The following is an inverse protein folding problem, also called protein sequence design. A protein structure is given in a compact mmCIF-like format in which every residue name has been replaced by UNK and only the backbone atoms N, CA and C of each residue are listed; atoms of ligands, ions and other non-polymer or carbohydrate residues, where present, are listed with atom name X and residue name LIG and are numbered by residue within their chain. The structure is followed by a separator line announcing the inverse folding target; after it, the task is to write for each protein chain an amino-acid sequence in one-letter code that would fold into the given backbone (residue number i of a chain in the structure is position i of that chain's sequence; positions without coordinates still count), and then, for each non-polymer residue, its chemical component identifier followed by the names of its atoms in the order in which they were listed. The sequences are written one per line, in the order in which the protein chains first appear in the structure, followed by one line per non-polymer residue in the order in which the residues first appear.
data_IF_122417625356
#
_entry.id   IF_122417625356
#
_cell.length_a   1.000
_cell.length_b   1.000
_cell.length_c   1.000
_cell.angle_alpha   90.00
_cell.angle_beta   90.00
_cell.angle_gamma   90.00
#
_symmetry.space_group_name_H-M   'P 1'
#
loop_
_entity.id
_entity.type
_entity.pdbx_description
1 polymer ?
#
# COMPACT_ATOMS: atom_id res chain seq x y z
N UNK A 1 5.57 22.03 17.70
CA UNK A 1 6.29 20.97 18.79
C UNK A 1 5.98 19.50 18.22
N UNK A 2 7.51 18.69 17.19
CA UNK A 2 7.15 18.18 17.20
C UNK A 2 7.19 16.50 17.78
N UNK A 3 5.75 16.36 18.32
CA UNK A 3 5.55 15.41 19.31
C UNK A 3 5.92 14.08 18.97
N UNK A 4 6.73 13.83 17.85
CA UNK A 4 7.14 12.30 17.15
C UNK A 4 8.11 12.44 17.14
N UNK A 5 9.44 12.75 17.85
CA UNK A 5 10.73 12.02 18.21
C UNK A 5 10.99 11.00 18.15
N UNK A 6 10.39 9.87 18.73
CA UNK A 6 11.09 9.08 19.15
C UNK A 6 9.97 7.84 18.13
N UNK A 7 8.80 8.18 16.72
CA UNK A 7 8.61 6.97 16.01
C UNK A 7 7.21 6.75 16.63
N UNK A 8 6.33 6.18 15.88
CA UNK A 8 4.96 5.31 16.16
C UNK A 8 5.58 4.11 16.27
N UNK A 9 4.83 2.79 16.95
CA UNK A 9 5.22 1.46 17.23
C UNK A 9 4.78 1.02 15.72
N UNK A 10 3.68 1.14 15.14
CA UNK A 10 3.59 0.61 13.79
C UNK A 10 3.57 1.50 12.57
N UNK A 11 4.36 1.88 11.48
CA UNK A 11 4.38 2.89 10.46
C UNK A 11 3.81 2.26 9.23
N UNK A 12 2.97 2.94 8.79
CA UNK A 12 2.33 2.43 7.36
C UNK A 12 2.67 3.65 6.33
N UNK A 13 2.92 2.27 4.93
CA UNK A 13 3.51 3.68 3.52
C UNK A 13 3.01 2.85 2.66
N UNK A 14 3.21 3.37 1.78
CA UNK A 14 3.43 2.75 0.29
C UNK A 14 4.16 3.72 -0.52
N UNK A 15 4.19 3.77 -1.73
CA UNK A 15 5.32 4.25 -2.69
C UNK A 15 4.55 5.21 -3.39
N UNK A 16 5.64 6.97 -3.36
CA UNK A 16 4.89 7.89 -3.77
C UNK A 16 4.04 7.97 -5.50
N UNK A 17 4.27 7.03 -6.15
CA UNK A 17 4.17 6.72 -7.10
C UNK A 17 2.55 5.67 -7.70
N UNK A 18 2.34 5.39 -6.36
CA UNK A 18 1.34 4.46 -6.28
C UNK A 18 0.07 5.08 -5.09
N UNK A 19 0.76 5.68 -4.09
CA UNK A 19 0.19 6.76 -3.50
C UNK A 19 -0.83 7.87 -3.78
N UNK A 20 -0.30 8.36 -5.09
CA UNK A 20 -0.54 9.58 -5.28
C UNK A 20 -1.94 9.60 -6.34
N UNK A 21 -2.74 10.73 -6.59
CA UNK A 21 -3.78 10.91 -7.41
C UNK A 21 -3.36 11.21 -8.63
N UNK A 22 -2.24 11.82 -9.28
CA UNK A 22 -2.38 12.79 -10.31
C UNK A 22 -3.17 14.17 -11.23
N UNK A 23 -3.75 14.68 -10.05
CA UNK A 23 -4.47 15.36 -10.40
C UNK A 23 -6.04 15.22 -10.51
N UNK A 24 -6.76 14.04 -10.13
CA UNK A 24 -7.79 13.23 -10.04
C UNK A 24 -7.69 12.09 -11.33
N UNK A 25 -6.09 12.00 -11.99
CA UNK A 25 -6.48 12.07 -13.24
C UNK A 25 -5.71 10.03 -12.91
N UNK A 26 -6.77 9.05 -13.01
CA UNK A 26 -5.87 7.49 -12.93
C UNK A 26 -5.19 7.29 -14.09
N UNK A 27 -5.68 8.06 -15.34
CA UNK A 27 -4.61 7.19 -16.31
C UNK A 27 -3.12 8.04 -16.27
N UNK A 28 -3.23 9.14 -15.77
CA UNK A 28 -1.68 9.26 -15.28
C UNK A 28 -0.80 8.68 -14.56
N UNK A 29 -1.30 7.70 -13.49
CA UNK A 29 -1.08 6.72 -12.52
C UNK A 29 0.07 5.70 -13.80
N UNK A 30 -0.40 5.45 -15.18
CA UNK A 30 0.20 4.48 -15.96
C UNK A 30 1.23 4.96 -16.60
N UNK A 31 1.51 6.75 -16.23
CA UNK A 31 2.75 6.67 -16.64
C UNK A 31 4.07 6.24 -15.74
N UNK A 32 3.82 5.80 -14.88
CA UNK A 32 4.56 5.03 -13.70
C UNK A 32 4.93 4.17 -13.97
N UNK A 33 4.26 3.37 -14.69
CA UNK A 33 5.28 1.77 -15.48
C UNK A 33 6.11 2.22 -16.49
N UNK A 34 6.36 3.26 -17.07
CA UNK A 34 7.63 3.84 -18.38
C UNK A 34 8.96 4.15 -17.66
N UNK A 35 9.93 3.84 -18.00
CA UNK A 35 11.33 4.04 -17.66
C UNK A 35 11.70 5.76 -16.41
N UNK A 36 12.08 5.31 -15.79
CA UNK A 36 11.85 6.05 -14.48
C UNK A 36 12.61 7.91 -14.85
N UNK A 37 13.56 7.61 -15.87
CA UNK A 37 13.97 8.61 -16.61
C UNK A 37 13.18 9.45 -16.81
N UNK A 38 12.32 8.97 -17.98
CA UNK A 38 11.02 9.64 -18.42
C UNK A 38 10.06 10.13 -17.80
N UNK A 39 9.67 9.20 -17.10
CA UNK A 39 8.40 9.63 -16.02
C UNK A 39 8.69 10.05 -14.81
N UNK A 40 9.65 9.71 -14.15
CA UNK A 40 10.55 10.72 -13.47
C UNK A 40 10.14 12.11 -13.05
N UNK A 41 10.97 12.59 -14.65
CA UNK A 41 10.79 14.01 -14.82
C UNK A 41 9.04 14.46 -15.26
N UNK A 42 8.59 14.15 -15.89
CA UNK A 42 6.99 14.28 -15.81
C UNK A 42 6.05 13.99 -15.12
N UNK A 43 6.67 13.74 -13.84
CA UNK A 43 5.72 12.85 -12.69
C UNK A 43 6.36 13.70 -11.43
N UNK A 44 7.33 14.69 -12.01
CA UNK A 44 8.72 15.21 -10.42
C UNK A 44 7.98 16.08 -9.42
N UNK A 45 6.57 17.13 -10.37
CA UNK A 45 5.84 17.97 -9.16
C UNK A 45 4.98 17.16 -8.61
N UNK A 46 4.10 15.68 -9.14
CA UNK A 46 3.25 15.19 -8.55
C UNK A 46 3.86 13.93 -7.34
N UNK A 47 4.85 13.60 -7.62
CA UNK A 47 6.04 12.95 -6.65
C UNK A 47 6.27 13.56 -5.38
N UNK A 48 7.09 14.99 -5.83
CA UNK A 48 7.07 15.53 -4.66
C UNK A 48 5.67 16.47 -3.57
N UNK A 49 4.58 16.13 -4.39
CA UNK A 49 3.42 17.20 -3.62
C UNK A 49 2.59 15.94 -3.23
N UNK A 50 2.43 14.80 -2.85
CA UNK A 50 1.79 13.68 -2.63
C UNK A 50 0.85 14.90 -1.18
N UNK A 51 -0.51 14.68 -1.14
CA UNK A 51 -1.04 15.35 0.00
C UNK A 51 -1.49 14.79 1.50
N UNK A 52 -0.56 15.30 2.57
CA UNK A 52 -0.61 15.41 4.28
C UNK A 52 -1.14 16.24 4.34
N UNK A 53 -2.13 15.63 5.83
CA UNK A 53 -2.12 16.41 6.91
C UNK A 53 -1.27 17.33 7.35
N UNK A 54 -1.56 18.30 8.28
CA UNK A 54 -1.51 19.14 8.83
C UNK A 54 -0.11 19.02 9.80
N UNK A 55 -0.34 17.80 10.41
CA UNK A 55 0.37 16.48 11.61
C UNK A 55 1.85 16.20 10.48
N UNK A 56 1.49 15.99 9.47
CA UNK A 56 2.24 15.45 8.28
C UNK A 56 1.85 13.56 8.03
N UNK A 57 0.55 13.06 8.96
CA UNK A 57 -0.02 11.78 8.17
C UNK A 57 -0.36 12.35 7.10
N UNK A 58 -0.81 10.88 6.44
CA UNK A 58 -1.46 10.83 4.69
C UNK A 58 -2.57 11.16 5.14
N UNK A 59 -2.94 12.11 4.16
CA UNK A 59 -4.28 13.08 4.03
C UNK A 59 -4.72 11.17 3.30
N UNK A 60 -4.61 10.97 2.16
CA UNK A 60 -4.65 9.92 1.15
C UNK A 60 -3.83 9.17 0.98
N UNK A 61 -4.29 7.52 0.31
CA UNK A 61 -3.50 6.87 0.16
C UNK A 61 -3.92 5.42 -0.38
N UNK A 62 -3.53 4.45 -1.26
CA UNK A 62 -3.77 3.38 -1.68
C UNK A 62 -4.89 2.77 -1.11
N UNK A 63 -5.79 2.52 -1.79
CA UNK A 63 -7.09 1.57 -0.71
C UNK A 63 -6.80 0.67 0.25
N UNK A 64 -5.42 -0.24 -0.26
CA UNK A 64 -5.72 -1.31 0.16
C UNK A 64 -4.82 -1.00 1.62
N UNK A 65 -3.99 -0.07 1.92
CA UNK A 65 -3.26 0.57 3.15
C UNK A 65 -4.30 0.85 3.87
N UNK A 66 -5.50 1.55 3.40
CA UNK A 66 -6.39 2.24 4.43
C UNK A 66 -7.33 1.32 4.98
N UNK A 67 -7.85 0.03 4.32
CA UNK A 67 -8.52 -1.42 4.66
C UNK A 67 -7.09 -1.82 6.04
N UNK A 68 -5.55 -1.91 5.32
CA UNK A 68 -4.83 -2.64 6.39
C UNK A 68 -4.93 -1.68 8.23
N UNK A 69 -5.19 -0.12 7.88
CA UNK A 69 -4.70 0.68 9.07
C UNK A 69 -6.02 0.45 9.34
N UNK A 70 -7.43 -0.03 9.16
CA UNK A 70 -8.37 0.29 9.80
C UNK A 70 -8.50 -1.04 10.76
N UNK A 71 -7.99 -1.92 9.85
CA UNK A 71 -7.92 -3.40 10.94
C UNK A 71 -7.00 -3.05 12.12
N UNK A 72 -5.40 -2.93 11.55
CA UNK A 72 -4.95 -2.44 12.64
C UNK A 72 -5.06 -1.81 13.71
N UNK A 73 -5.94 -0.62 13.39
CA UNK A 73 -6.07 0.70 14.47
C UNK A 73 -6.91 -0.39 15.13
N UNK A 74 -8.16 -0.99 14.64
CA UNK A 74 -9.24 -1.75 15.38
C UNK A 74 -8.61 -2.33 16.82
N UNK A 75 -7.44 -2.95 16.42
CA UNK A 75 -6.70 -3.90 17.36
C UNK A 75 -5.83 -3.38 18.07
N UNK A 76 -5.11 -2.34 17.47
CA UNK A 76 -3.80 -1.73 18.35
C UNK A 76 -4.10 -0.54 18.80
N UNK A 77 -5.26 0.51 18.38
CA UNK A 77 -5.40 2.06 18.86
C UNK A 77 -4.41 2.65 17.64
N UNK A 78 -5.14 3.89 17.43
CA UNK A 78 -4.69 5.24 16.86
C UNK A 78 -3.68 5.80 16.79
N UNK A 79 -3.39 5.64 18.29
CA UNK A 79 -1.90 5.83 19.03
C UNK A 79 -0.93 5.48 18.73
N UNK A 80 -0.78 4.01 18.12
CA UNK A 80 0.46 3.35 18.09
C UNK A 80 0.22 3.17 16.41
N UNK A 81 -0.46 3.79 15.76
CA UNK A 81 -0.69 3.31 13.94
C UNK A 81 -0.44 4.72 13.37
N UNK A 82 0.41 5.14 12.58
CA UNK A 82 0.53 5.77 11.44
C UNK A 82 0.48 5.41 10.15
N UNK A 83 -0.23 6.66 9.15
CA UNK A 83 -0.04 6.11 7.51
C UNK A 83 0.90 7.63 7.18
N UNK A 84 2.24 7.30 6.75
CA UNK A 84 2.77 8.53 6.11
C UNK A 84 3.50 8.15 5.00
N UNK A 85 3.83 9.58 3.90
CA UNK A 85 4.14 9.13 2.28
C UNK A 85 5.82 9.30 2.70
N UNK A 86 6.50 9.31 1.82
CA UNK A 86 7.90 8.65 1.89
C UNK A 86 8.38 10.14 2.26
N UNK A 87 8.18 11.09 1.80
CA UNK A 87 9.07 12.90 2.57
C UNK A 87 8.56 12.72 4.06
N UNK A 88 7.69 12.25 4.18
CA UNK A 88 7.29 12.44 6.02
C UNK A 88 7.53 11.12 6.81
N UNK A 89 8.04 10.33 6.38
CA UNK A 89 8.41 9.43 7.30
C UNK A 89 9.71 9.40 7.92
N UNK A 90 10.52 10.40 7.98
CA UNK A 90 11.26 10.61 8.64
C UNK A 90 11.10 11.18 10.20
N UNK A 91 9.58 11.87 10.63
CA UNK A 91 9.06 11.75 11.52
C UNK A 91 7.96 11.36 12.32
N UNK A 92 7.74 9.95 11.26
CA UNK A 92 7.41 8.94 12.31
C UNK A 92 8.01 7.97 12.32
N UNK A 93 9.31 7.90 11.91
CA UNK A 93 10.05 6.65 12.05
C UNK A 93 10.85 7.02 13.03
N UNK A 94 11.10 6.03 14.12
CA UNK A 94 12.09 6.36 15.36
C UNK A 94 12.30 5.78 16.04
N UNK A 95 13.21 5.43 17.96
CA UNK A 95 13.81 4.49 18.26
C UNK A 95 12.56 3.34 18.82
N UNK A 96 11.11 3.84 19.20
CA UNK A 96 10.02 3.14 19.50
C UNK A 96 9.32 2.65 17.90
N UNK A 97 9.88 2.63 16.78
CA UNK A 97 9.28 1.75 15.78
C UNK A 97 9.41 0.37 15.53
N UNK A 98 8.71 -0.32 15.37
CA UNK A 98 8.60 -2.08 15.98
C UNK A 98 8.51 -2.24 14.50
N UNK A 99 7.58 -1.75 13.31
CA UNK A 99 7.13 -2.46 12.52
C UNK A 99 7.11 -1.08 11.48
N UNK A 100 7.64 -1.35 9.96
CA UNK A 100 7.01 -0.87 9.10
C UNK A 100 6.47 -1.42 8.00
N UNK A 101 4.93 -1.45 7.65
CA UNK A 101 4.37 -1.93 6.69
C UNK A 101 4.54 -1.07 5.37
N UNK A 102 4.49 -1.92 4.58
CA UNK A 102 4.12 -1.52 3.08
C UNK A 102 3.93 -2.09 2.07
N UNK A 103 2.35 -1.37 1.87
CA UNK A 103 1.58 -1.92 0.55
C UNK A 103 2.16 -1.62 -0.82
N UNK A 104 2.08 -2.55 -1.66
CA UNK A 104 2.57 -2.33 -3.25
C UNK A 104 2.31 -3.01 -4.13
N UNK A 105 1.29 -2.30 -5.32
CA UNK A 105 1.00 -3.01 -6.31
C UNK A 105 2.23 -3.59 -7.29
N UNK A 106 3.17 -2.79 -7.72
CA UNK A 106 4.05 -3.39 -8.47
C UNK A 106 5.29 -2.82 -8.24
N UNK A 107 5.90 -2.96 -7.03
CA UNK A 107 7.17 -3.41 -6.87
C UNK A 107 8.57 -3.60 -7.42
N UNK A 108 8.65 -4.59 -8.30
CA UNK A 108 9.27 -4.79 -9.50
C UNK A 108 9.00 -4.32 -11.05
N UNK A 109 7.85 -3.41 -11.06
CA UNK A 109 7.93 -3.33 -12.68
C UNK A 109 7.57 -4.01 -13.14
N UNK A 110 6.76 -5.11 -13.30
CA UNK A 110 6.70 -6.84 -13.86
C UNK A 110 5.43 -7.04 -14.35
N UNK A 111 4.20 -5.91 -13.56
CA UNK A 111 3.15 -6.12 -13.86
C UNK A 111 2.73 -5.89 -15.74
N UNK A 112 1.59 -6.48 -15.90
CA UNK A 112 1.38 -6.63 -16.92
C UNK A 112 1.42 -5.30 -18.06
N UNK A 113 1.15 -4.29 -17.40
CA UNK A 113 1.20 -3.35 -17.99
C UNK A 113 2.52 -2.51 -18.06
N UNK A 114 3.55 -2.50 -17.42
CA UNK A 114 4.56 -2.44 -17.01
C UNK A 114 5.18 -3.21 -17.76
N UNK A 115 5.25 -4.60 -18.08
CA UNK A 115 6.28 -5.29 -18.77
C UNK A 115 5.73 -5.15 -20.39
N UNK A 116 4.43 -4.71 -20.61
CA UNK A 116 4.25 -4.41 -22.05
C UNK A 116 4.51 -3.45 -22.79
N UNK A 117 4.08 -1.94 -21.58
CA UNK A 117 4.76 -1.12 -22.55
C UNK A 117 5.75 -0.78 -22.19
N UNK A 118 6.61 -0.83 -21.64
CA UNK A 118 8.27 -0.47 -21.60
C UNK A 118 9.05 -1.80 -22.60
N UNK A 119 8.38 -2.75 -23.18
CA UNK A 119 8.81 -3.29 -24.18
C UNK A 119 7.88 -2.73 -25.40
N UNK A 120 7.16 -2.19 -25.73
CA UNK A 120 6.47 -1.49 -26.56
C UNK A 120 7.00 -0.20 -26.96
N UNK A 121 7.81 0.28 -25.80
CA UNK A 121 8.09 1.95 -26.52
C UNK A 121 9.97 1.49 -26.60
N UNK A 122 10.48 0.61 -26.53
CA UNK A 122 11.69 0.11 -27.33
C UNK A 122 12.90 0.60 -26.61
N UNK A 123 12.96 1.59 -25.61
CA UNK A 123 13.88 2.11 -24.82
C UNK A 123 14.25 1.59 -23.54
N UNK A 124 13.61 0.58 -23.34
CA UNK A 124 13.59 -0.30 -22.05
C UNK A 124 14.20 0.48 -20.70
N UNK A 125 14.22 0.00 -19.86
CA UNK A 125 14.58 0.76 -18.52
C UNK A 125 13.63 0.10 -17.49
N UNK A 126 14.30 0.90 -15.92
CA UNK A 126 13.74 0.32 -14.93
C UNK A 126 12.44 1.37 -14.39
N UNK A 127 11.19 0.63 -14.79
CA UNK A 127 9.97 1.46 -14.37
C UNK A 127 10.11 2.39 -13.65
N UNK A 128 9.51 3.24 -13.19
CA UNK A 128 9.37 4.32 -12.06
C UNK A 128 8.69 3.97 -10.43
N UNK A 129 7.22 2.91 -10.83
CA UNK A 129 6.96 2.44 -9.89
C UNK A 129 8.07 1.47 -8.86
N UNK A 130 9.04 0.60 -9.54
CA UNK A 130 9.90 0.16 -8.82
C UNK A 130 11.03 0.48 -8.11
N UNK A 131 11.63 2.22 -9.41
CA UNK A 131 12.44 2.82 -8.80
C UNK A 131 11.94 3.33 -7.48
N UNK A 132 10.60 3.94 -7.31
CA UNK A 132 10.06 4.36 -6.03
C UNK A 132 9.55 3.65 -4.93
N UNK A 133 9.52 2.21 -5.31
CA UNK A 133 9.52 1.37 -4.47
C UNK A 133 11.08 0.98 -4.04
N UNK A 134 11.80 1.08 -4.77
CA UNK A 134 13.26 0.91 -3.95
C UNK A 134 13.72 1.87 -3.21
N UNK A 135 13.26 3.01 -3.89
CA UNK A 135 13.63 4.34 -3.39
C UNK A 135 13.25 4.10 -1.56
N UNK A 136 11.73 3.94 -1.23
CA UNK A 136 10.93 3.18 -0.30
C UNK A 136 11.78 2.90 0.61
N UNK A 137 11.48 1.62 0.65
CA UNK A 137 11.99 0.72 1.17
C UNK A 137 13.61 0.61 1.73
N UNK A 138 14.51 1.62 0.95
CA UNK A 138 15.76 1.90 1.28
C UNK A 138 15.54 3.50 2.05
N UNK A 139 14.24 4.08 2.41
CA UNK A 139 14.74 5.02 2.78
C UNK A 139 15.18 5.09 4.31
N UNK A 140 16.20 6.33 4.10
CA UNK A 140 17.11 6.58 5.75
C UNK A 140 16.66 6.54 6.92
N UNK A 141 15.69 6.98 7.53
CA UNK A 141 14.96 6.58 8.82
C UNK A 141 14.71 4.79 8.74
N UNK A 142 14.62 4.03 8.06
CA UNK A 142 14.56 2.47 7.75
C UNK A 142 15.88 2.40 8.04
N UNK A 143 16.96 2.57 7.26
CA UNK A 143 18.06 1.99 7.43
C UNK A 143 18.90 2.95 9.03
N UNK A 144 18.47 3.68 9.14
CA UNK A 144 19.04 3.99 10.45
C UNK A 144 18.41 3.02 11.90
N UNK A 145 17.01 2.97 12.01
CA UNK A 145 16.14 2.65 12.81
C UNK A 145 16.39 1.25 12.57
N UNK A 146 16.74 0.56 11.74
CA UNK A 146 16.12 -0.98 11.08
C UNK A 146 14.96 -1.51 11.84
N UNK A 147 13.64 -1.28 11.85
CA UNK A 147 12.29 -1.55 12.09
C UNK A 147 11.97 -3.03 11.52
N UNK A 148 11.24 -3.74 11.82
CA UNK A 148 10.81 -4.93 10.61
C UNK A 148 9.96 -4.76 9.87
N UNK A 149 10.34 -5.36 8.52
CA UNK A 149 9.71 -5.15 7.37
C UNK A 149 8.57 -5.98 6.93
N UNK A 150 6.99 -5.62 7.02
CA UNK A 150 6.29 -6.64 6.39
C UNK A 150 5.68 -5.78 4.64
N UNK A 151 5.65 -6.42 4.06
CA UNK A 151 5.55 -5.92 2.33
C UNK A 151 4.55 -6.83 2.11
N UNK A 152 3.29 -6.49 1.81
CA UNK A 152 1.74 -6.95 1.02
C UNK A 152 1.46 -6.17 -0.22
N UNK A 153 0.38 -6.16 -0.56
CA UNK A 153 -0.44 -5.59 -1.65
C UNK A 153 -0.12 -6.33 -2.85
N UNK A 154 -0.77 -6.47 -4.02
CA UNK A 154 -1.32 -7.00 -4.82
C UNK A 154 0.16 -7.90 -6.24
N UNK A 155 1.17 -6.92 -5.73
CA UNK A 155 2.19 -6.96 -6.12
C UNK A 155 3.24 -7.90 -5.18
N UNK A 156 3.11 -8.33 -4.29
CA UNK A 156 4.17 -8.95 -3.06
C UNK A 156 4.79 -9.99 -4.10
N UNK A 157 3.98 -10.84 -4.36
CA UNK A 157 4.31 -12.65 -5.47
C UNK A 157 5.87 -11.74 -5.94
N UNK A 158 5.45 -10.38 -7.13
CA UNK A 158 6.83 -10.46 -7.22
C UNK A 158 8.18 -10.22 -6.93
N UNK A 159 8.28 -9.94 -5.85
CA UNK A 159 9.50 -9.61 -4.88
C UNK A 159 10.23 -11.08 -4.39
N UNK A 160 8.78 -12.27 -4.42
CA UNK A 160 9.15 -13.45 -4.34
C UNK A 160 9.98 -14.10 -4.86
N UNK A 161 9.22 -13.99 -6.16
CA UNK A 161 9.54 -14.07 -7.58
C UNK A 161 11.29 -14.05 -7.82
N UNK A 162 11.36 -13.06 -7.89
CA UNK A 162 12.80 -12.19 -8.31
C UNK A 162 13.61 -12.26 -6.93
N UNK A 163 13.82 -13.01 -5.85
CA UNK A 163 14.30 -13.16 -4.69
C UNK A 163 14.96 -12.32 -4.42
N UNK A 164 13.92 -11.04 -4.25
CA UNK A 164 14.68 -9.30 -3.81
C UNK A 164 14.28 -9.61 -2.28
N UNK A 165 13.63 -10.28 -1.73
CA UNK A 165 13.18 -10.29 -0.23
C UNK A 165 14.32 -10.03 0.65
N UNK A 166 15.31 -11.30 0.59
CA UNK A 166 16.48 -10.68 1.61
C UNK A 166 17.44 -9.63 1.02
N UNK A 167 17.58 -9.36 -0.12
CA UNK A 167 18.35 -8.18 -0.48
C UNK A 167 18.07 -6.41 -0.22
N UNK A 168 16.65 -7.08 0.46
CA UNK A 168 15.77 -5.42 0.94
C UNK A 168 15.74 -6.02 2.23
N UNK A 169 15.89 -7.01 3.00
CA UNK A 169 15.74 -7.00 4.28
C UNK A 169 14.16 -6.97 5.42
N UNK A 170 13.54 -7.19 3.82
CA UNK A 170 11.96 -7.65 4.43
C UNK A 170 11.86 -9.05 5.47
N UNK A 171 11.50 -8.97 6.50
CA UNK A 171 11.13 -9.82 7.38
C UNK A 171 10.02 -10.44 7.00
N UNK A 172 9.02 -10.24 6.51
CA UNK A 172 7.85 -10.65 6.26
C UNK A 172 7.18 -10.58 4.67
N UNK A 173 7.17 -11.36 3.54
CA UNK A 173 6.39 -11.05 2.60
C UNK A 173 4.78 -11.59 2.49
N UNK A 174 3.91 -10.85 2.61
CA UNK A 174 2.52 -11.03 3.07
C UNK A 174 1.74 -11.03 1.70
N UNK A 175 1.45 -12.74 1.46
CA UNK A 175 0.66 -12.55 0.18
C UNK A 175 -0.91 -13.21 0.38
N UNK A 176 -1.75 -12.36 -0.30
CA UNK A 176 -3.32 -12.56 0.09
C UNK A 176 -3.91 -11.49 0.89
N UNK A 177 -5.27 -11.82 1.16
CA UNK A 177 -5.93 -10.89 1.74
C UNK A 177 -6.01 -10.83 3.29
N UNK A 178 -5.95 -9.84 4.04
CA UNK A 178 -5.30 -9.62 5.36
C UNK A 178 -6.08 -9.73 6.62
N UNK A 179 -7.47 -9.70 6.48
CA UNK A 179 -8.05 -9.80 7.36
C UNK A 179 -8.52 -10.87 7.99
N UNK A 180 -7.96 -11.95 7.47
CA UNK A 180 -7.78 -13.17 9.02
C UNK A 180 -6.70 -13.25 9.61
N UNK A 181 -5.86 -12.93 8.96
CA UNK A 181 -4.38 -13.50 9.52
C UNK A 181 -3.23 -12.45 9.53
N UNK A 182 -3.86 -11.32 9.48
CA UNK A 182 -2.61 -9.85 9.27
C UNK A 182 -2.50 -9.59 10.79
N UNK A 183 -3.55 -9.87 11.39
CA UNK A 183 -3.60 -9.05 12.97
C UNK A 183 -2.60 -10.26 13.82
N UNK A 184 -2.98 -11.54 13.68
CA UNK A 184 -2.01 -12.30 14.02
C UNK A 184 -0.43 -12.61 13.84
N UNK A 185 -0.20 -12.29 12.63
CA UNK A 185 1.39 -11.62 12.03
C UNK A 185 1.59 -10.22 12.69
N UNK A 186 1.03 -9.52 12.93
CA UNK A 186 1.58 -8.37 13.63
C UNK A 186 1.96 -8.22 14.78
N UNK A 187 0.56 -9.44 15.91
CA UNK A 187 1.16 -9.73 17.29
C UNK A 187 2.39 -10.29 17.35
N UNK A 188 2.79 -11.18 16.83
CA UNK A 188 3.96 -12.42 16.25
C UNK A 188 4.92 -11.35 16.25
N UNK A 189 4.99 -10.31 15.20
CA UNK A 189 6.14 -9.42 14.80
C UNK A 189 6.02 -8.90 15.98
N UNK A 190 5.17 -7.94 16.62
CA UNK A 190 5.64 -7.27 17.80
C UNK A 190 6.18 -7.62 18.80
N UNK A 191 6.36 -9.14 19.20
CA UNK A 191 6.33 -9.90 20.34
C UNK A 191 7.64 -10.34 19.72
N UNK A 192 8.32 -10.37 18.91
CA UNK A 192 9.77 -11.20 18.30
C UNK A 192 9.52 -12.77 18.42
N UNK A 193 8.38 -13.06 18.43
CA UNK A 193 7.79 -14.63 17.99
C UNK A 193 7.84 -14.69 16.44
N UNK A 194 8.52 -15.96 16.14
CA UNK A 194 8.62 -16.65 14.73
C UNK A 194 7.82 -16.07 13.79
N UNK A 195 7.39 -15.74 12.81
CA UNK A 195 6.65 -15.60 11.74
C UNK A 195 7.45 -16.20 10.14
N UNK A 196 6.84 -16.56 9.38
CA UNK A 196 7.35 -17.39 8.06
C UNK A 196 7.51 -16.27 6.92
N UNK A 197 8.91 -15.94 6.34
CA UNK A 197 9.46 -15.04 5.77
C UNK A 197 8.30 -14.78 4.73
N UNK A 198 7.85 -15.69 3.97
CA UNK A 198 6.88 -15.44 2.93
C UNK A 198 5.18 -16.39 3.68
N UNK A 199 4.60 -15.23 4.08
CA UNK A 199 3.12 -15.66 4.51
C UNK A 199 2.05 -15.51 3.47
N UNK A 200 1.40 -16.99 3.07
CA UNK A 200 0.53 -16.66 2.17
C UNK A 200 -1.17 -16.88 3.40
N UNK A 201 -1.91 -15.92 3.16
CA UNK A 201 -3.15 -15.75 3.74
C UNK A 201 -4.05 -16.75 3.34
N UNK A 202 -5.06 -16.85 4.68
CA UNK A 202 -6.42 -17.60 4.53
C UNK A 202 -7.10 -17.00 3.85
N UNK A 203 -8.28 -17.59 3.05
CA UNK A 203 -9.46 -16.91 2.86
C UNK A 203 -10.36 -16.02 3.51
N UNK A 204 -10.92 -14.56 3.73
CA UNK A 204 -11.32 -14.30 4.76
C UNK A 204 -12.21 -14.40 4.87
N UNK A 205 -13.21 -14.18 6.16
CA UNK A 205 -14.55 -13.78 6.27
C UNK A 205 -15.01 -12.24 5.84
N UNK A 206 -15.85 -12.69 4.50
CA UNK A 206 -16.48 -11.72 4.16
C UNK A 206 -16.99 -10.42 5.57
N UNK A 207 -17.58 -10.71 6.78
CA UNK A 207 -18.02 -10.26 7.50
C UNK A 207 -17.13 -9.47 8.37
N UNK A 208 -15.53 -9.92 8.24
CA UNK A 208 -14.18 -9.19 8.77
C UNK A 208 -13.78 -8.36 8.02
N UNK A 209 -14.11 -8.09 7.16
CA UNK A 209 -13.84 -6.42 6.38
C UNK A 209 -14.29 -5.58 6.60
N UNK A 210 -13.31 -4.41 7.15
CA UNK A 210 -13.21 -2.99 7.53
C UNK A 210 -13.92 -1.94 6.67
N UNK A 211 -15.19 -1.40 6.83
CA UNK A 211 -15.00 0.06 6.18
C UNK A 211 -13.70 0.76 6.18
N UNK A 212 -13.10 1.73 5.23
CA UNK A 212 -11.90 2.23 5.30
C UNK A 212 -12.35 3.69 6.79
N UNK A 213 -11.45 4.21 7.42
CA UNK A 213 -11.68 5.20 8.71
C UNK A 213 -10.69 6.52 7.93
N UNK A 214 -9.88 6.37 7.28
CA UNK A 214 -9.07 7.26 6.15
C UNK A 214 -9.55 7.53 4.75
N UNK A 215 -9.64 8.58 4.25
CA UNK A 215 -9.93 8.55 2.76
C UNK A 215 -8.54 7.43 2.14
N UNK A 216 -9.19 7.10 1.04
CA UNK A 216 -8.37 6.59 -0.54
C UNK A 216 -8.22 7.00 -1.28
N UNK A 217 -6.96 7.20 -1.75
CA UNK A 217 -6.75 7.95 -3.56
C UNK A 217 -7.37 8.01 -4.25
N UNK A 218 -8.16 8.22 -4.93
CA UNK A 218 -9.62 8.46 -6.11
C UNK A 218 -10.78 8.28 -5.21
N UNK A 219 -10.59 8.38 -4.16
CA UNK A 219 -12.08 8.44 -3.13
C UNK A 219 -12.30 6.49 -3.60
N UNK A 220 -11.35 5.90 -3.67
CA UNK A 220 -11.91 4.08 -4.17
C UNK A 220 -12.72 3.91 -2.84
N UNK A 221 -13.57 2.92 -3.75
CA UNK A 221 -14.78 1.96 -2.86
C UNK A 221 -14.53 1.05 -3.02
N UNK A 222 -14.87 -0.22 -2.57
CA UNK A 222 -14.86 -1.70 -2.94
C UNK A 222 -16.40 -1.81 -2.58
N UNK A 223 -17.04 -2.22 -3.87
CA UNK A 223 -18.59 -2.39 -4.09
C UNK A 223 -18.53 -4.16 -4.28
N UNK A 224 -17.37 -4.41 -4.83
CA UNK A 224 -17.14 -6.50 -4.38
C UNK A 224 -15.68 -7.03 -4.55
N UNK A 225 -16.04 -7.84 -4.10
CA UNK A 225 -14.46 -8.52 -4.03
C UNK A 225 -14.72 -9.67 -5.00
N UNK A 226 -13.58 -10.21 -5.27
CA UNK A 226 -13.62 -11.35 -6.81
C UNK A 226 -14.31 -10.69 -8.06
N UNK A 227 -13.82 -11.13 -8.98
CA UNK A 227 -14.65 -10.32 -10.20
C UNK A 227 -15.65 -11.75 -11.29
N UNK A 228 -15.25 -13.09 -10.70
CA UNK A 228 -16.16 -14.36 -11.45
C UNK A 228 -16.29 -14.39 -12.69
N UNK A 229 -15.61 -13.16 -13.56
CA UNK A 229 -15.81 -13.63 -15.01
C UNK A 229 -14.86 -15.01 -15.63
N UNK A 230 -14.13 -15.49 -14.59
CA UNK A 230 -13.33 -16.57 -15.11
C UNK A 230 -12.08 -16.64 -15.68
N UNK A 231 -11.33 -15.47 -15.99
CA UNK A 231 -10.29 -15.55 -16.89
C UNK A 231 -9.26 -15.93 -15.86
N UNK A 232 -8.70 -16.39 -16.94
CA UNK A 232 -7.37 -17.74 -16.76
C UNK A 232 -6.07 -17.11 -16.34
N UNK A 233 -5.68 -15.68 -16.45
CA UNK A 233 -5.08 -14.95 -16.39
C UNK A 233 -5.02 -14.01 -15.39
N UNK A 234 -5.95 -13.84 -14.66
CA UNK A 234 -6.28 -12.55 -13.51
C UNK A 234 -6.45 -12.88 -12.45
N UNK A 235 -5.71 -12.00 -11.33
CA UNK A 235 -5.76 -12.69 -10.02
C UNK A 235 -7.44 -12.64 -9.26
N UNK A 236 -7.91 -11.60 -9.78
CA UNK A 236 -9.24 -11.32 -8.84
C UNK A 236 -10.27 -12.44 -9.13
N UNK A 237 -10.08 -13.24 -10.30
CA UNK A 237 -10.89 -14.80 -10.84
C UNK A 237 -10.53 -15.76 -9.31
N UNK A 238 -9.68 -15.51 -8.60
CA UNK A 238 -9.32 -16.51 -7.93
C UNK A 238 -10.17 -16.17 -6.28
N UNK A 239 -10.46 -15.17 -6.56
CA UNK A 239 -10.99 -14.74 -5.05
C UNK A 239 -12.57 -15.25 -4.85
N UNK A 240 -13.28 -15.15 -3.73
CA UNK A 240 -14.46 -15.43 -3.43
C UNK A 240 -15.36 -14.18 -3.86
N UNK A 241 -16.00 -14.34 -4.85
CA UNK A 241 -16.92 -13.14 -5.62
C UNK A 241 -17.94 -13.01 -4.20
N UNK A 242 -18.17 -12.00 -3.89
CA UNK A 242 -19.46 -11.01 -3.47
C UNK A 242 -19.50 -9.43 -3.59
N UNK A 243 -20.91 -8.79 -3.59
CA UNK A 243 -20.59 -7.21 -3.29
C UNK A 243 -21.33 -6.71 -1.90
N UNK A 244 -20.52 -5.57 -1.52
CA UNK A 244 -20.69 -5.33 -0.32
C UNK A 244 -22.22 -4.75 -0.46
N UNK A 245 -22.88 -4.20 0.85
CA UNK A 245 -23.95 -3.89 1.19
C UNK A 245 -24.11 -2.38 0.87
N UNK A 246 -25.20 -2.03 0.20
CA UNK A 246 -25.48 -0.33 -0.12
C UNK A 246 -24.50 0.70 1.46
N UNK A 247 -24.85 0.03 2.86
CA UNK A 247 -24.88 0.68 3.79
C UNK A 247 -23.16 0.59 4.12
N UNK A 248 -22.71 -0.54 3.82
CA UNK A 248 -21.30 0.23 3.63
C UNK A 248 -19.65 0.90 2.55
N UNK A 249 -21.01 0.53 1.79
CA UNK A 249 -20.19 1.57 0.77
C UNK A 249 -20.73 2.58 0.70
N UNK A 250 -21.65 3.60 1.31
CA UNK A 250 -21.94 4.57 1.48
C UNK A 250 -21.18 4.86 3.03
N UNK A 251 -20.93 3.95 3.58
CA UNK A 251 -20.15 4.44 4.85
C UNK A 251 -18.33 5.09 4.27
N UNK A 252 -17.81 4.14 3.70
CA UNK A 252 -16.32 4.65 2.36
C UNK A 252 -16.56 5.74 1.74
N UNK A 253 -17.66 5.92 1.23
CA UNK A 253 -18.33 7.25 0.81
C UNK A 253 -18.11 8.43 1.49
N UNK A 254 -18.78 8.21 2.96
CA UNK A 254 -18.93 9.25 3.51
C UNK A 254 -17.19 9.95 3.72
N UNK A 255 -16.32 8.51 4.58
CA UNK A 255 -15.25 9.00 4.62
C UNK A 255 -14.04 9.24 3.56
N UNK A 256 -14.61 9.01 2.45
CA UNK A 256 -13.46 9.55 1.11
C UNK A 256 -14.18 11.38 1.35
N UNK A 257 -15.51 11.74 0.85
CA UNK A 257 -15.87 13.04 0.87
C UNK A 257 -15.20 13.82 1.90
N UNK A 258 -15.70 13.28 3.30
CA UNK A 258 -14.91 13.98 4.52
C UNK A 258 -13.29 14.38 4.35
N UNK A 259 -12.64 13.27 3.97
CA UNK A 259 -11.18 13.60 3.88
C UNK A 259 -10.97 14.15 2.71
N UNK A 260 -11.28 14.88 2.02
CA UNK A 260 -11.95 15.70 0.84
C UNK A 260 -11.61 15.27 -0.54
N UNK A 261 -12.00 14.10 -1.14
CA UNK A 261 -12.25 13.47 -2.11
C UNK A 261 -13.37 14.16 -3.16
N UNK A 262 -12.84 14.80 -4.43
CA UNK A 262 -14.18 15.35 -5.23
C UNK A 262 -14.81 13.77 -6.27
N UNK A 263 -13.99 12.85 -5.77
CA UNK A 263 -14.29 11.81 -7.20
C UNK A 263 -14.64 10.35 -6.03
N UNK A 264 -15.27 9.49 -6.64
CA UNK A 264 -15.69 8.27 -5.97
C UNK A 264 -15.00 7.26 -7.15
N UNK A 265 -14.26 6.61 -7.23
CA UNK A 265 -13.78 5.30 -7.75
C UNK A 265 -14.51 4.03 -7.18
N UNK A 266 -15.06 3.75 -8.21
CA UNK A 266 -15.51 1.56 -7.39
C UNK A 266 -14.53 0.72 -7.90
N UNK A 267 -14.41 0.71 -7.16
CA UNK A 267 -13.32 -0.63 -7.14
C UNK A 267 -14.14 -2.26 -7.17
N UNK A 268 -13.34 -3.46 -7.86
CA UNK A 268 -13.07 -4.85 -7.50
C UNK A 268 -11.86 -4.83 -6.86
N UNK A 269 -11.60 -5.81 -5.65
CA UNK A 269 -10.36 -6.46 -5.39
C UNK A 269 -10.86 -8.20 -5.72
#
# INVERSE_FOLDING_TARGET
MDKHQDGYPIVLTASRAEANEYNDNPFAAFICTFPKKLSGLALREDLENVPSNNDGTAQRTIYGLRKVESLLTKEFGEENIVVAHYNQLHRFIGKNTKIVGISSMDPMGLAYVSTTYNSLIGFGGEALNAAEFEKLITHPSIQQYKPKIIVGGAGSWQINESGMQKKWGIDVLFQGEGEEDLISVFKKMLNDEPVEPYFVANKPDRKKIPPITHAACYGMVEITRGCGRGCQFCSPTNRTKYSFPLDYIMKEVKTNVEGGSSTIFTVTE
#
